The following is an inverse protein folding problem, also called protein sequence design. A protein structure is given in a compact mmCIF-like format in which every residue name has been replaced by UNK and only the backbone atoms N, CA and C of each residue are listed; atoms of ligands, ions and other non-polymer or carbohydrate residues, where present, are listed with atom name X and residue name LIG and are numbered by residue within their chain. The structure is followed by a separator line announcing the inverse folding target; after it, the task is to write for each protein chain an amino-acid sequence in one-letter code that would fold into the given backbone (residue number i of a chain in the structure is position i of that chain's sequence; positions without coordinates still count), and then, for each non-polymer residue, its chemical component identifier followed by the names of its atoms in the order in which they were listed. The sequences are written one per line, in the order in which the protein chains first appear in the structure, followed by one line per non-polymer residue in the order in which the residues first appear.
data_IF_465502353753
#
_entry.id   IF_465502353753
#
_cell.length_a   1.000
_cell.length_b   1.000
_cell.length_c   1.000
_cell.angle_alpha   90.00
_cell.angle_beta   90.00
_cell.angle_gamma   90.00
#
_symmetry.space_group_name_H-M   'P 1'
#
loop_
_entity.id
_entity.type
_entity.pdbx_description
1 polymer ?
#
# COMPACT_ATOMS: atom_id res chain seq x y z
N UNK A 1 30.03 19.33 -29.90
CA UNK A 1 29.69 20.69 -28.53
C UNK A 1 28.14 20.35 -28.85
N UNK A 2 27.79 19.65 -27.86
CA UNK A 2 26.19 19.47 -27.37
C UNK A 2 25.64 19.49 -26.01
N UNK A 3 26.53 20.06 -25.17
CA UNK A 3 26.45 20.11 -23.80
C UNK A 3 25.83 21.06 -23.00
N UNK A 4 24.80 21.67 -23.47
CA UNK A 4 23.87 22.31 -22.70
C UNK A 4 21.93 21.64 -23.21
N UNK A 5 21.61 20.74 -23.38
CA UNK A 5 20.68 20.63 -23.50
C UNK A 5 20.84 19.42 -22.18
N UNK A 6 21.75 18.52 -22.18
CA UNK A 6 21.34 17.62 -20.68
C UNK A 6 21.28 18.36 -19.68
N UNK A 7 22.27 19.41 -19.47
CA UNK A 7 22.24 20.29 -18.03
C UNK A 7 21.22 20.91 -17.26
N UNK A 8 20.04 21.49 -18.92
CA UNK A 8 18.40 21.72 -18.56
C UNK A 8 17.64 20.70 -18.04
N UNK A 9 17.70 19.40 -18.49
CA UNK A 9 16.81 18.56 -18.44
C UNK A 9 17.47 18.30 -17.06
N UNK A 10 18.45 18.16 -16.30
CA UNK A 10 18.61 17.63 -15.07
C UNK A 10 18.24 18.38 -14.10
N UNK A 11 18.45 19.96 -14.41
CA UNK A 11 17.85 21.19 -13.77
C UNK A 11 16.39 21.17 -13.61
N UNK A 12 15.72 20.55 -14.29
CA UNK A 12 13.89 20.24 -14.27
C UNK A 12 13.66 19.40 -13.72
N UNK A 13 14.25 18.05 -13.58
CA UNK A 13 14.34 16.98 -13.11
C UNK A 13 14.65 17.37 -11.43
N UNK A 14 16.06 18.12 -11.39
CA UNK A 14 15.73 18.66 -9.48
C UNK A 14 15.06 19.71 -9.08
N UNK A 15 14.41 20.73 -9.91
CA UNK A 15 13.58 21.18 -9.43
C UNK A 15 12.01 20.94 -9.24
N UNK A 16 11.50 19.86 -10.06
CA UNK A 16 10.82 18.65 -9.36
C UNK A 16 10.81 18.71 -8.27
N UNK A 17 11.59 17.71 -8.28
CA UNK A 17 12.15 16.93 -7.16
C UNK A 17 12.42 17.71 -5.81
N UNK A 18 12.84 19.36 -5.63
CA UNK A 18 12.53 20.20 -5.00
C UNK A 18 10.65 20.85 -4.75
N UNK A 19 10.20 20.72 -5.58
CA UNK A 19 8.75 21.19 -5.72
C UNK A 19 8.21 20.12 -4.72
N UNK A 20 8.40 19.29 -5.03
CA UNK A 20 7.83 17.98 -4.36
C UNK A 20 8.21 18.10 -2.67
N UNK A 21 9.18 18.25 -2.18
CA UNK A 21 9.76 18.91 -0.94
C UNK A 21 9.28 19.96 -0.42
N UNK A 22 8.94 20.92 -1.45
CA UNK A 22 8.00 22.35 -1.03
C UNK A 22 6.56 21.78 -1.06
N UNK A 23 5.57 20.87 -1.00
CA UNK A 23 4.80 20.42 -1.40
C UNK A 23 4.56 19.67 0.27
N UNK A 24 5.72 18.70 0.46
CA UNK A 24 5.63 18.32 1.97
C UNK A 24 5.53 18.83 2.75
N UNK A 25 6.34 19.96 2.94
CA UNK A 25 6.47 21.16 3.88
C UNK A 25 5.12 21.73 4.37
N UNK A 26 4.34 22.57 3.11
CA UNK A 26 3.37 23.02 3.38
C UNK A 26 1.95 21.90 3.59
N UNK A 27 2.07 20.13 3.09
CA UNK A 27 0.91 19.66 3.27
C UNK A 27 1.69 19.19 5.79
N UNK A 28 2.49 19.91 6.03
CA UNK A 28 2.82 19.56 6.87
C UNK A 28 2.27 20.21 8.29
N UNK A 29 2.16 21.80 7.90
CA UNK A 29 1.61 22.75 8.23
C UNK A 29 -0.15 23.00 8.63
N UNK A 30 -1.10 22.30 6.92
CA UNK A 30 -2.16 22.20 7.57
C UNK A 30 -2.61 20.80 7.79
N UNK A 31 -2.24 20.03 7.93
CA UNK A 31 -2.60 18.48 8.55
C UNK A 31 -2.43 18.83 10.28
N UNK A 32 -1.18 19.72 10.84
CA UNK A 32 -0.93 19.95 11.81
C UNK A 32 -2.56 21.25 12.54
N UNK A 33 -2.57 22.10 11.73
CA UNK A 33 -3.49 23.28 12.57
C UNK A 33 -5.24 22.26 12.25
N UNK A 34 -5.37 21.29 11.58
CA UNK A 34 -6.91 20.32 11.28
C UNK A 34 -7.17 19.60 12.85
N UNK A 35 -5.31 19.03 13.36
CA UNK A 35 -5.32 18.24 14.35
C UNK A 35 -5.84 19.09 15.60
N UNK A 36 -5.41 19.81 16.12
CA UNK A 36 -5.40 21.22 17.20
C UNK A 36 -6.63 22.24 17.41
N UNK A 37 -6.92 22.32 16.29
CA UNK A 37 -8.36 23.06 16.08
C UNK A 37 -8.22 24.38 15.53
N UNK A 38 -8.33 25.23 14.81
CA UNK A 38 -8.51 26.73 13.93
C UNK A 38 -10.04 26.62 14.73
N UNK A 39 -10.07 27.81 15.65
CA UNK A 39 -11.50 28.65 16.06
C UNK A 39 -12.87 27.64 16.38
N UNK A 40 -13.08 26.47 16.34
CA UNK A 40 -14.66 26.39 16.73
C UNK A 40 -14.61 24.44 17.51
N UNK A 41 -13.78 24.22 18.86
CA UNK A 41 -14.68 23.42 19.34
C UNK A 41 -14.53 21.73 18.78
N UNK A 42 -13.48 21.13 18.61
CA UNK A 42 -13.29 19.62 18.48
C UNK A 42 -12.56 19.03 19.68
N UNK A 43 -12.86 18.66 21.16
CA UNK A 43 -12.09 18.55 21.96
C UNK A 43 -12.32 16.89 21.95
N UNK A 44 -11.45 16.29 21.72
CA UNK A 44 -10.79 15.02 21.20
C UNK A 44 -10.70 14.41 22.54
N UNK A 45 -11.02 12.98 22.61
CA UNK A 45 -10.69 12.21 23.80
C UNK A 45 -9.68 11.42 23.67
N UNK A 46 -8.62 11.13 24.25
CA UNK A 46 -7.47 10.37 24.18
C UNK A 46 -7.34 8.82 23.70
N UNK A 47 -8.68 8.59 23.77
CA UNK A 47 -9.01 6.40 23.45
C UNK A 47 -9.30 6.67 22.09
N UNK A 48 -9.77 7.13 21.27
CA UNK A 48 -9.61 7.70 20.06
C UNK A 48 -8.70 6.90 18.87
N UNK A 49 -7.51 7.54 19.38
CA UNK A 49 -5.89 7.18 18.97
C UNK A 49 -5.20 6.10 19.61
N UNK A 50 -6.28 5.64 20.78
CA UNK A 50 -5.26 4.34 21.12
C UNK A 50 -5.84 3.20 20.45
N UNK A 51 -6.90 3.41 19.81
CA UNK A 51 -7.82 2.44 19.27
C UNK A 51 -7.22 1.97 17.72
N UNK A 52 -6.69 2.92 16.78
CA UNK A 52 -6.38 2.70 15.39
C UNK A 52 -4.35 2.29 15.43
N UNK A 53 -4.19 1.62 15.10
CA UNK A 53 -2.47 1.07 14.87
C UNK A 53 -2.64 1.87 13.58
N UNK A 54 -0.71 2.32 13.29
CA UNK A 54 -0.32 2.18 12.35
C UNK A 54 1.10 1.04 11.83
N UNK A 55 0.89 1.31 10.38
CA UNK A 55 1.99 -0.13 9.51
C UNK A 55 3.41 -0.35 10.27
N UNK A 56 3.77 0.43 11.08
CA UNK A 56 4.86 -0.24 12.48
C UNK A 56 4.48 -0.77 13.60
N UNK A 57 3.40 -1.22 13.68
CA UNK A 57 2.36 -2.03 14.98
C UNK A 57 3.00 -1.49 16.27
N UNK A 58 2.83 -0.20 16.31
CA UNK A 58 3.67 0.40 17.44
C UNK A 58 2.11 0.05 18.72
N UNK A 59 2.40 -0.62 20.10
CA UNK A 59 1.36 -1.03 21.11
C UNK A 59 1.51 0.06 21.96
N UNK A 60 0.60 0.49 22.52
CA UNK A 60 0.97 1.07 24.11
C UNK A 60 -0.15 0.20 24.89
N UNK A 61 0.46 -0.35 25.87
CA UNK A 61 0.15 -0.52 27.02
C UNK A 61 -0.49 0.33 27.64
N UNK A 62 -1.85 0.36 28.47
CA UNK A 62 -2.22 1.35 29.29
C UNK A 62 -1.55 2.51 29.82
N UNK A 63 -1.67 4.11 29.71
CA UNK A 63 -1.35 4.97 31.05
C UNK A 63 -0.84 6.19 29.83
N UNK A 64 -0.36 5.80 28.69
CA UNK A 64 0.23 6.86 27.98
C UNK A 64 0.65 6.47 26.75
N UNK A 65 -0.54 6.66 25.49
CA UNK A 65 -0.90 5.78 24.79
C UNK A 65 0.44 5.23 23.62
N UNK A 66 1.18 6.47 23.71
CA UNK A 66 2.15 6.81 22.98
C UNK A 66 3.88 6.94 23.94
N UNK A 67 4.36 6.40 24.18
CA UNK A 67 5.55 6.48 24.67
C UNK A 67 6.88 5.83 24.05
N UNK A 68 7.31 7.06 23.43
CA UNK A 68 8.16 6.17 21.93
C UNK A 68 8.14 7.39 21.28
N UNK A 69 9.17 7.20 20.07
CA UNK A 69 9.20 8.75 19.08
C UNK A 69 7.75 9.23 18.58
N UNK A 70 6.97 8.08 18.50
CA UNK A 70 5.80 8.72 18.17
C UNK A 70 5.05 9.39 19.18
N UNK A 71 4.05 10.62 18.46
CA UNK A 71 3.36 11.35 19.45
C UNK A 71 2.09 11.14 18.85
N UNK A 72 1.24 12.29 19.66
CA UNK A 72 -0.34 12.52 18.65
C UNK A 72 -0.38 12.77 17.35
N UNK A 73 0.31 13.50 17.37
CA UNK A 73 0.22 14.04 16.23
C UNK A 73 0.74 13.29 14.94
N UNK A 74 1.46 12.19 14.81
CA UNK A 74 1.31 10.68 14.63
C UNK A 74 0.19 10.06 14.41
N UNK A 75 -1.08 9.88 15.07
CA UNK A 75 -2.52 9.55 15.23
C UNK A 75 -2.79 9.97 14.21
N UNK A 76 -3.03 11.58 14.26
CA UNK A 76 -3.42 12.17 13.59
C UNK A 76 -3.24 12.21 12.27
N UNK A 77 -1.85 11.76 11.60
CA UNK A 77 -1.40 11.27 10.34
C UNK A 77 -1.89 10.17 9.65
N UNK A 78 -2.56 9.04 10.38
CA UNK A 78 -3.17 7.98 10.03
C UNK A 78 -4.58 8.32 9.60
N UNK A 79 -5.48 8.14 10.45
CA UNK A 79 -6.79 8.21 10.45
C UNK A 79 -7.45 9.67 10.12
N UNK A 80 -6.91 10.84 10.26
CA UNK A 80 -7.53 11.90 10.71
C UNK A 80 -8.28 12.46 11.81
N UNK A 81 -8.18 13.53 12.18
CA UNK A 81 -9.30 14.43 13.44
C UNK A 81 -10.57 13.94 13.82
N UNK A 82 -11.12 12.99 12.69
CA UNK A 82 -12.70 12.68 13.10
C UNK A 82 -13.09 11.08 12.92
N UNK A 83 -12.95 10.35 13.98
CA UNK A 83 -12.82 9.24 13.94
C UNK A 83 -14.65 8.47 12.96
N UNK A 84 -14.82 9.76 13.59
CA UNK A 84 -16.45 9.88 12.82
C UNK A 84 -16.34 10.18 11.79
N UNK A 85 -15.68 10.85 10.73
CA UNK A 85 -15.36 10.55 9.24
C UNK A 85 -14.76 9.66 8.72
N UNK A 86 -14.55 8.05 9.27
CA UNK A 86 -14.10 7.22 8.36
C UNK A 86 -15.20 6.19 8.88
N UNK A 87 -16.46 6.31 8.56
CA UNK A 87 -17.39 4.92 8.67
C UNK A 87 -16.86 3.52 7.41
N UNK A 88 -16.06 4.04 6.72
CA UNK A 88 -15.76 2.88 5.51
C UNK A 88 -14.42 2.56 5.61
N UNK A 89 -13.50 3.16 7.14
CA UNK A 89 -12.52 2.33 6.88
C UNK A 89 -11.94 1.09 7.74
N UNK A 90 -11.89 0.50 7.60
CA UNK A 90 -11.74 -0.44 8.93
C UNK A 90 -10.35 -0.35 9.29
N UNK A 91 -10.34 0.07 10.85
CA UNK A 91 -9.76 0.03 11.96
C UNK A 91 -9.39 -0.78 12.27
N UNK A 92 -8.25 -2.03 12.30
CA UNK A 92 -7.41 -3.27 12.92
C UNK A 92 -7.94 -3.34 14.52
N UNK A 93 -8.20 -2.46 15.23
CA UNK A 93 -8.31 -1.95 16.09
C UNK A 93 -9.41 -1.43 17.15
N UNK A 94 -10.28 -1.54 18.22
CA UNK A 94 -10.60 -0.47 19.11
C UNK A 94 -10.04 -0.11 20.11
N UNK A 95 -10.94 0.56 21.02
CA UNK A 95 -10.76 0.71 22.37
C UNK A 95 -10.43 -0.32 23.55
N UNK A 96 -11.46 -1.84 23.00
CA UNK A 96 -11.75 -2.82 23.54
C UNK A 96 -10.30 -3.50 23.00
N UNK A 97 -9.25 -3.03 22.27
CA UNK A 97 -8.35 -3.74 21.95
C UNK A 97 -8.34 -4.37 20.36
N UNK A 98 -7.56 -5.68 19.55
CA UNK A 98 -7.22 -5.48 18.24
C UNK A 98 -8.58 -6.04 17.74
N UNK A 99 -8.86 -6.03 17.13
CA UNK A 99 -10.30 -6.67 16.18
C UNK A 99 -9.96 -8.09 15.41
N UNK A 100 -10.70 -9.08 15.99
CA UNK A 100 -10.73 -10.66 15.07
C UNK A 100 -10.77 -10.50 13.53
N UNK A 101 -11.77 -9.62 13.42
CA UNK A 101 -12.87 -9.50 11.90
C UNK A 101 -12.87 -7.84 11.93
N UNK A 102 -12.75 -7.42 10.59
CA UNK A 102 -13.19 -6.29 10.15
C UNK A 102 -13.91 -6.12 9.15
N UNK A 103 -15.28 -5.42 9.27
CA UNK A 103 -16.09 -5.18 8.01
C UNK A 103 -16.42 -3.93 7.57
N UNK A 104 -16.29 -3.64 6.71
CA UNK A 104 -16.64 -2.08 5.75
C UNK A 104 -17.30 -2.67 4.56
N UNK A 105 -17.80 -0.98 4.01
CA UNK A 105 -18.26 -1.04 2.65
C UNK A 105 -16.51 -0.62 1.51
N UNK A 106 -16.52 -0.74 0.76
CA UNK A 106 -15.87 -0.79 -0.66
C UNK A 106 -16.33 -1.31 -1.99
N UNK A 107 -16.69 -0.55 -2.65
CA UNK A 107 -17.15 -0.14 -4.38
C UNK A 107 -18.37 -0.38 -4.10
N UNK A 108 -19.31 -0.02 -3.08
CA UNK A 108 -20.67 -0.40 -3.03
C UNK A 108 -21.23 -1.99 -2.72
N UNK A 109 -19.68 -2.08 -1.99
CA UNK A 109 -20.24 -3.83 -1.12
C UNK A 109 -19.56 -3.92 -0.13
N UNK A 110 -20.38 -4.81 0.84
CA UNK A 110 -19.26 -5.25 2.32
C UNK A 110 -18.33 -6.10 2.05
N UNK A 111 -17.37 -6.26 2.59
CA UNK A 111 -16.07 -6.77 2.57
C UNK A 111 -16.11 -7.21 4.06
N UNK A 112 -15.75 -8.44 4.51
CA UNK A 112 -15.57 -9.35 5.68
C UNK A 112 -13.89 -10.07 5.78
N UNK A 113 -12.87 -9.05 6.05
CA UNK A 113 -11.70 -10.00 6.80
C UNK A 113 -11.62 -10.65 7.88
N UNK A 114 -10.72 -11.65 8.28
CA UNK A 114 -10.49 -12.10 9.38
C UNK A 114 -8.67 -11.62 9.59
N UNK A 115 -8.60 -11.22 10.99
CA UNK A 115 -7.39 -10.93 11.43
C UNK A 115 -6.98 -12.07 12.54
N UNK A 116 -5.52 -12.01 12.99
CA UNK A 116 -5.13 -12.60 14.24
C UNK A 116 -3.56 -11.57 14.38
N UNK A 117 -4.18 -11.00 15.13
CA UNK A 117 -2.71 -10.07 15.67
C UNK A 117 -2.80 -10.90 16.76
N UNK A 118 -1.80 -11.31 16.89
CA UNK A 118 -0.69 -12.13 18.50
C UNK A 118 0.36 -10.62 19.16
N UNK A 119 0.16 -10.96 20.29
CA UNK A 119 1.01 -10.83 21.90
C UNK A 119 2.60 -10.81 21.74
N UNK A 120 3.91 -10.08 21.17
CA UNK A 120 3.17 -8.75 21.68
C UNK A 120 2.73 -7.93 20.26
N UNK A 121 1.70 -7.24 20.55
CA UNK A 121 1.29 -6.73 19.41
C UNK A 121 1.92 -5.43 18.82
N UNK A 122 3.43 -6.03 18.27
CA UNK A 122 4.58 -5.08 17.50
C UNK A 122 4.33 -5.65 16.35
N UNK A 123 5.38 -4.33 15.52
CA UNK A 123 5.52 -4.36 13.97
C UNK A 123 5.69 -5.74 13.41
N UNK A 124 6.63 -6.74 14.64
CA UNK A 124 7.10 -7.78 13.91
C UNK A 124 5.70 -8.94 14.43
N UNK A 125 5.24 -9.01 15.35
CA UNK A 125 4.04 -10.17 15.67
C UNK A 125 2.80 -9.94 14.68
N UNK A 126 2.56 -8.44 14.40
CA UNK A 126 0.88 -8.22 13.50
C UNK A 126 1.28 -8.40 11.99
N UNK A 127 2.35 -7.59 11.52
CA UNK A 127 1.93 -7.23 10.30
C UNK A 127 1.58 -7.82 8.99
N UNK A 128 1.51 -8.73 9.15
CA UNK A 128 0.95 -10.21 7.87
C UNK A 128 -0.38 -10.55 8.44
N UNK A 129 -1.10 -10.04 9.89
CA UNK A 129 -2.25 -10.70 10.10
C UNK A 129 -3.46 -9.57 10.41
N UNK A 130 -3.47 -8.37 10.20
CA UNK A 130 -3.97 -7.00 10.00
C UNK A 130 -4.46 -6.75 9.12
N UNK A 131 -5.64 -5.63 9.19
CA UNK A 131 -5.61 -4.84 7.93
C UNK A 131 -4.80 -3.58 7.64
N UNK A 132 -4.51 -3.01 6.77
CA UNK A 132 -3.26 -2.22 6.44
C UNK A 132 -4.11 -1.04 5.97
N UNK A 133 -4.59 0.60 6.16
CA UNK A 133 -4.85 1.70 4.86
C UNK A 133 -4.36 1.08 3.71
N UNK A 134 -3.05 1.33 3.22
CA UNK A 134 -2.69 0.97 1.88
C UNK A 134 -3.18 -0.06 1.63
N UNK A 135 -3.37 -1.29 1.85
CA UNK A 135 -4.26 -2.17 1.14
C UNK A 135 -5.81 -1.76 1.05
N UNK A 136 -6.23 -1.16 1.71
CA UNK A 136 -7.70 -0.57 1.58
C UNK A 136 -7.53 1.32 0.36
N UNK A 137 -6.78 1.55 0.64
CA UNK A 137 -6.42 2.63 -0.45
C UNK A 137 -5.88 2.22 -2.06
N UNK A 138 -5.12 1.32 -2.07
CA UNK A 138 -4.88 0.68 -3.11
C UNK A 138 -6.25 -0.03 -3.91
N UNK A 139 -7.05 -0.91 -3.31
CA UNK A 139 -8.28 -1.58 -3.40
C UNK A 139 -9.53 -0.94 -3.81
N UNK A 140 -9.29 0.37 -3.03
CA UNK A 140 -10.35 1.59 -3.70
C UNK A 140 -10.02 1.99 -4.77
N UNK A 141 -8.60 2.27 -5.10
CA UNK A 141 -8.07 3.00 -6.45
C UNK A 141 -8.50 1.82 -7.78
N UNK A 142 -8.19 0.72 -7.37
CA UNK A 142 -8.43 -0.44 -8.42
C UNK A 142 -9.86 -0.43 -8.50
N UNK A 143 -10.67 -0.28 -7.81
CA UNK A 143 -12.20 -0.62 -8.06
C UNK A 143 -13.22 1.16 -8.52
N UNK A 144 -12.40 2.05 -8.57
CA UNK A 144 -12.84 2.96 -8.83
C UNK A 144 -13.11 2.93 -10.68
N UNK A 145 -13.97 3.17 -11.25
CA UNK A 145 -14.46 2.96 -11.84
C UNK A 145 -13.92 4.21 -13.26
N UNK A 146 -13.71 5.16 -12.63
CA UNK A 146 -13.56 6.63 -13.31
C UNK A 146 -12.13 6.63 -13.17
N UNK A 147 -11.27 5.94 -11.99
CA UNK A 147 -9.92 6.04 -11.75
C UNK A 147 -9.28 4.92 -12.81
N UNK A 148 -7.56 5.67 -12.70
CA UNK A 148 -6.53 5.06 -13.82
C UNK A 148 -6.08 3.81 -13.63
N UNK A 149 -6.73 2.88 -12.68
CA UNK A 149 -6.22 1.65 -12.15
C UNK A 149 -7.03 0.49 -12.98
N UNK A 150 -7.90 0.75 -13.26
CA UNK A 150 -9.05 -0.34 -13.58
C UNK A 150 -8.43 -1.01 -14.90
N UNK A 151 -8.05 -0.81 -15.62
CA UNK A 151 -7.11 -0.81 -17.38
C UNK A 151 -6.28 -1.93 -16.70
N UNK A 152 -5.25 -1.36 -15.38
CA UNK A 152 -4.36 -2.27 -15.12
C UNK A 152 -4.81 -3.74 -14.21
N UNK A 153 -6.13 -3.64 -14.53
CA UNK A 153 -6.65 -5.06 -13.73
C UNK A 153 -7.60 -5.76 -14.63
N UNK A 154 -8.23 -5.30 -15.50
CA UNK A 154 -9.26 -6.28 -16.32
C UNK A 154 -8.76 -6.81 -17.05
N UNK A 155 -9.13 -8.08 -17.04
CA UNK A 155 -8.49 -8.92 -17.79
C UNK A 155 -6.84 -9.53 -17.97
N UNK A 156 -6.50 -9.18 -16.37
CA UNK A 156 -4.98 -9.23 -16.48
C UNK A 156 -4.95 -9.91 -15.27
N UNK A 157 -3.51 -10.83 -14.92
CA UNK A 157 -2.80 -11.91 -14.57
C UNK A 157 -2.40 -10.96 -13.26
N UNK A 158 -2.91 -10.84 -12.57
CA UNK A 158 -2.33 -9.73 -11.35
C UNK A 158 -1.85 -10.78 -10.43
N UNK A 159 -0.56 -10.28 -9.67
CA UNK A 159 0.56 -11.03 -8.58
C UNK A 159 0.41 -9.84 -7.11
N UNK A 160 -0.15 -10.13 -6.42
CA UNK A 160 0.41 -9.16 -5.02
C UNK A 160 1.38 -9.79 -4.35
N UNK A 161 2.50 -8.52 -3.84
CA UNK A 161 3.59 -9.13 -2.69
C UNK A 161 3.67 -9.12 -1.41
N UNK A 162 3.39 -9.54 -0.26
CA UNK A 162 3.04 -9.30 0.84
C UNK A 162 1.66 -8.68 1.20
N UNK A 163 0.78 -10.05 0.47
CA UNK A 163 -0.65 -9.50 0.26
C UNK A 163 -1.48 -9.31 1.74
N UNK A 164 -0.95 -10.24 3.46
CA UNK A 164 -1.60 -10.29 4.23
C UNK A 164 -2.97 -10.57 4.23
N UNK A 165 -3.96 -10.39 4.49
CA UNK A 165 -4.99 -10.61 4.18
C UNK A 165 -5.61 -10.43 2.86
N UNK A 166 -5.25 -9.85 1.60
CA UNK A 166 -5.31 -10.09 0.23
C UNK A 166 -6.26 -9.38 -0.14
N UNK A 167 -6.66 -7.99 0.71
CA UNK A 167 -7.75 -6.87 0.08
C UNK A 167 -7.60 -6.80 -1.36
N UNK A 168 -6.11 -6.20 -1.54
CA UNK A 168 -5.84 -6.13 -2.89
C UNK A 168 -5.96 -7.19 -3.81
N UNK A 169 -5.44 -8.15 -4.12
CA UNK A 169 -5.70 -9.56 -4.90
C UNK A 169 -7.11 -9.70 -5.19
N UNK A 170 -8.06 -9.86 -3.40
CA UNK A 170 -9.38 -9.93 -4.08
C UNK A 170 -9.82 -8.93 -4.38
N UNK A 171 -9.82 -7.66 -4.36
CA UNK A 171 -10.29 -6.67 -4.93
C UNK A 171 -10.32 -6.59 -6.76
N UNK A 172 -9.11 -7.18 -6.91
CA UNK A 172 -8.51 -7.51 -8.60
C UNK A 172 -9.48 -8.86 -9.32
N UNK A 173 -9.72 -9.30 -8.16
CA UNK A 173 -10.74 -10.53 -9.03
C UNK A 173 -11.65 -10.89 -9.12
N UNK A 174 -12.35 -9.55 -8.31
CA UNK A 174 -13.67 -8.42 -8.32
C UNK A 174 -13.88 -7.73 -9.19
N UNK A 175 -12.59 -7.00 -9.71
CA UNK A 175 -12.28 -6.11 -10.02
C UNK A 175 -12.44 -6.91 -11.96
N UNK A 176 -12.70 -7.98 -11.94
CA UNK A 176 -12.29 -8.70 -13.65
C UNK A 176 -10.83 -9.17 -13.78
N UNK A 177 -10.10 -8.93 -12.81
CA UNK A 177 -9.03 -10.12 -13.28
C UNK A 177 -9.16 -11.24 -14.46
N UNK A 178 -8.43 -11.96 -15.09
CA UNK A 178 -8.45 -12.60 -15.18
C UNK A 178 -8.19 -13.70 -14.46
N UNK A 179 -7.00 -13.74 -13.85
CA UNK A 179 -6.42 -14.33 -12.71
C UNK A 179 -6.02 -13.44 -11.40
N UNK A 180 -6.27 -13.41 -9.89
CA UNK A 180 -5.61 -13.03 -9.03
C UNK A 180 -4.47 -13.79 -7.98
N UNK A 181 -3.83 -13.41 -7.69
CA UNK A 181 -2.59 -14.19 -6.63
C UNK A 181 -2.35 -13.14 -5.82
N UNK A 182 -2.60 -13.63 -4.62
CA UNK A 182 -2.20 -12.85 -3.17
C UNK A 182 -1.25 -13.75 -2.71
N UNK A 183 -0.15 -12.94 -2.83
CA UNK A 183 1.30 -14.33 -1.70
C UNK A 183 1.90 -13.16 -0.52
N UNK A 184 2.08 -14.18 0.08
CA UNK A 184 2.68 -13.69 1.42
C UNK A 184 4.23 -14.74 1.66
N UNK A 185 4.96 -14.31 2.98
CA UNK A 185 5.67 -15.12 2.94
C UNK A 185 5.25 -16.21 4.63
N UNK A 186 4.36 -15.59 5.24
CA UNK A 186 3.32 -15.76 6.39
C UNK A 186 2.30 -16.79 5.62
N UNK A 187 2.70 -18.10 6.30
CA UNK A 187 1.48 -18.95 5.86
C UNK A 187 0.21 -18.72 6.70
N UNK A 188 -0.15 -18.11 7.65
CA UNK A 188 -1.41 -17.61 8.33
C UNK A 188 -1.89 -16.66 7.86
N UNK A 189 -1.33 -15.39 7.03
CA UNK A 189 -1.77 -14.73 6.25
C UNK A 189 -2.09 -15.12 5.30
N UNK A 190 -1.67 -16.27 4.45
CA UNK A 190 -2.77 -17.37 3.79
C UNK A 190 -3.68 -17.66 3.51
N UNK A 191 -3.61 -18.62 4.85
CA UNK A 191 -4.91 -18.60 5.18
C UNK A 191 -5.98 -17.95 5.36
N UNK A 192 -5.67 -16.77 5.94
CA UNK A 192 -6.46 -15.79 6.31
C UNK A 192 -7.09 -14.89 4.73
N UNK A 193 -6.38 -14.79 3.95
CA UNK A 193 -6.56 -14.49 2.90
C UNK A 193 -7.47 -15.47 1.96
N UNK A 194 -7.30 -17.20 2.51
CA UNK A 194 -8.54 -17.92 1.48
C UNK A 194 -9.65 -18.19 2.30
N UNK A 195 -9.47 -17.59 3.11
CA UNK A 195 -10.80 -17.18 4.32
C UNK A 195 -11.88 -16.02 3.56
N UNK A 196 -10.74 -15.13 3.71
CA UNK A 196 -11.44 -13.94 3.00
C UNK A 196 -11.88 -14.10 1.92
N UNK A 197 -11.14 -14.71 1.04
CA UNK A 197 -11.73 -14.93 -0.55
C UNK A 197 -12.95 -16.03 -0.75
N UNK A 198 -13.69 -16.98 0.18
CA UNK A 198 -14.35 -17.67 0.30
C UNK A 198 -15.73 -16.78 0.90
N UNK A 199 -15.44 -15.93 1.16
CA UNK A 199 -16.35 -14.94 2.27
C UNK A 199 -17.00 -14.14 1.00
N UNK A 200 -16.05 -13.42 0.47
CA UNK A 200 -16.04 -12.25 -0.29
C UNK A 200 -16.64 -12.47 -1.80
N UNK A 201 -16.11 -13.81 -2.26
CA UNK A 201 -16.17 -13.59 -3.67
C UNK A 201 -16.87 -14.76 -3.71
N UNK A 202 -18.25 -14.09 -4.91
CA UNK A 202 -19.19 -15.32 -5.55
C UNK A 202 -18.42 -15.56 -6.96
N UNK A 203 -19.15 -16.59 -7.38
CA UNK A 203 -18.39 -17.42 -8.57
C UNK A 203 -18.85 -16.47 -9.89
N UNK A 204 -18.24 -16.21 -10.87
CA UNK A 204 -16.89 -16.91 -11.04
C UNK A 204 -16.03 -16.40 -10.99
N UNK A 205 -15.96 -15.09 -9.48
CA UNK A 205 -14.96 -14.57 -9.28
C UNK A 205 -14.25 -15.22 -8.22
N UNK A 206 -14.50 -16.31 -7.42
CA UNK A 206 -13.91 -16.92 -6.60
C UNK A 206 -12.83 -17.93 -7.33
N UNK A 207 -13.45 -18.30 -8.69
CA UNK A 207 -12.25 -19.23 -8.78
C UNK A 207 -11.03 -18.84 -9.90
N UNK A 208 -11.22 -17.47 -10.06
CA UNK A 208 -10.03 -16.32 -10.22
C UNK A 208 -8.90 -16.17 -9.35
N UNK A 209 -9.44 -16.49 -8.01
CA UNK A 209 -8.77 -15.89 -6.87
C UNK A 209 -7.83 -17.61 -6.34
N UNK A 210 -6.43 -17.19 -6.00
CA UNK A 210 -5.82 -17.96 -5.37
C UNK A 210 -5.23 -16.94 -4.20
N UNK A 211 -4.47 -17.84 -3.00
CA UNK A 211 -3.18 -17.48 -2.17
C UNK A 211 -2.36 -18.59 -1.75
N UNK A 212 -1.18 -17.99 -1.78
CA UNK A 212 0.10 -18.86 -2.01
C UNK A 212 1.48 -18.34 -1.14
N UNK A 213 1.80 -19.01 -0.42
CA UNK A 213 3.08 -18.94 0.30
C UNK A 213 4.51 -18.44 -0.90
N UNK A 214 4.90 -17.18 -0.69
CA UNK A 214 6.42 -16.68 -1.63
C UNK A 214 6.89 -15.94 -0.66
N UNK A 215 8.19 -15.72 -0.46
CA UNK A 215 9.21 -15.14 0.56
C UNK A 215 9.80 -14.29 -1.33
N UNK A 216 9.34 -13.08 -1.23
CA UNK A 216 9.89 -11.93 -2.62
C UNK A 216 11.16 -11.43 -2.00
N UNK A 217 11.68 -11.91 -0.90
CA UNK A 217 13.47 -11.91 -0.20
C UNK A 217 14.35 -12.81 -1.18
N UNK A 218 13.16 -14.18 -1.60
CA UNK A 218 14.18 -15.28 -1.87
C UNK A 218 14.10 -15.29 -3.29
N UNK A 219 15.14 -14.62 -4.35
CA UNK A 219 14.86 -14.80 -5.77
C UNK A 219 14.77 -16.35 -6.53
N UNK A 220 15.20 -17.77 -6.01
CA UNK A 220 14.72 -18.50 -6.39
C UNK A 220 13.28 -18.63 -6.53
N UNK A 221 12.46 -18.16 -5.37
CA UNK A 221 11.61 -18.47 -5.42
C UNK A 221 10.55 -17.51 -6.10
N UNK A 222 11.22 -16.29 -6.24
CA UNK A 222 10.54 -15.37 -7.21
C UNK A 222 10.68 -15.81 -8.48
N UNK A 223 11.84 -16.46 -9.10
CA UNK A 223 12.50 -16.98 -10.50
C UNK A 223 11.37 -18.21 -10.85
N UNK A 224 10.68 -19.02 -9.71
CA UNK A 224 9.71 -19.90 -10.24
C UNK A 224 8.54 -19.86 -10.21
N UNK A 225 8.26 -18.45 -9.44
CA UNK A 225 6.74 -17.96 -9.72
C UNK A 225 7.00 -17.64 -11.38
N UNK A 226 7.86 -17.34 -11.63
CA UNK A 226 7.86 -16.20 -12.96
C UNK A 226 7.89 -17.18 -13.75
N UNK A 227 8.38 -18.02 -13.90
CA UNK A 227 8.72 -19.36 -14.95
C UNK A 227 7.62 -20.33 -15.13
N UNK A 228 6.66 -20.28 -13.57
CA UNK A 228 5.73 -21.65 -13.51
C UNK A 228 4.06 -21.09 -13.90
N UNK A 229 3.88 -19.56 -13.52
CA UNK A 229 2.65 -19.02 -13.49
C UNK A 229 2.56 -18.79 -14.71
N UNK A 230 1.00 -18.76 -15.03
CA UNK A 230 0.87 -17.67 -16.44
C UNK A 230 1.60 -16.07 -16.42
N UNK A 231 1.94 -15.63 -17.61
CA UNK A 231 2.57 -13.85 -17.66
C UNK A 231 1.86 -13.70 -16.39
N UNK A 232 2.73 -12.84 -15.77
CA UNK A 232 1.97 -11.83 -14.57
C UNK A 232 1.97 -10.40 -15.24
N UNK A 233 0.79 -9.58 -15.69
CA UNK A 233 0.53 -8.44 -16.03
C UNK A 233 0.74 -6.99 -15.30
N UNK A 234 0.09 -7.25 -13.98
CA UNK A 234 0.53 -6.61 -12.80
C UNK A 234 0.63 -6.92 -11.42
N UNK A 235 1.71 -6.07 -11.22
CA UNK A 235 2.02 -6.43 -9.52
C UNK A 235 1.30 -5.55 -8.61
N UNK A 236 0.67 -5.50 -7.50
CA UNK A 236 0.27 -4.94 -6.43
C UNK A 236 1.36 -5.07 -5.59
N UNK A 237 1.40 -3.98 -4.74
CA UNK A 237 2.01 -3.60 -3.49
C UNK A 237 1.24 -2.88 -2.31
N UNK A 238 1.02 -3.22 -1.52
CA UNK A 238 0.42 -1.82 -0.21
C UNK A 238 1.32 -1.83 1.03
N UNK A 239 2.04 -1.65 1.34
CA UNK A 239 2.86 -1.31 2.30
C UNK A 239 3.88 -1.98 2.49
N UNK A 240 4.67 -2.61 1.76
CA UNK A 240 5.83 -3.13 1.72
C UNK A 240 7.35 -2.37 2.03
N UNK A 241 6.99 -1.14 2.34
CA UNK A 241 9.01 -0.41 2.27
C UNK A 241 8.33 0.25 3.86
N UNK A 242 8.03 -0.41 4.67
CA UNK A 242 7.76 -0.21 6.07
C UNK A 242 9.85 -0.40 6.89
N UNK A 243 10.21 -1.58 6.05
CA UNK A 243 11.20 -1.57 6.40
C UNK A 243 12.62 -1.54 5.37
N UNK A 244 13.46 -0.35 5.41
CA UNK A 244 14.47 -0.38 4.27
C UNK A 244 15.49 -1.84 4.04
N UNK A 245 15.25 -2.64 4.50
CA UNK A 245 16.01 -4.12 4.16
C UNK A 245 15.27 -4.44 2.88
N UNK A 246 13.78 -4.02 2.74
CA UNK A 246 12.88 -4.89 1.72
C UNK A 246 13.15 -4.04 0.38
N UNK A 247 13.34 -3.18 0.53
CA UNK A 247 13.99 -2.46 -1.08
C UNK A 247 14.80 -3.37 -2.04
N UNK A 248 16.14 -3.11 -1.87
CA UNK A 248 16.76 -4.24 -2.69
C UNK A 248 16.01 -5.39 -3.05
N UNK A 249 15.01 -6.30 -2.24
CA UNK A 249 14.78 -7.76 -2.90
C UNK A 249 13.59 -7.38 -3.56
N UNK A 250 12.52 -6.16 -3.13
CA UNK A 250 11.72 -6.11 -3.77
C UNK A 250 11.75 -5.52 -4.94
N UNK A 251 12.83 -4.96 -5.45
CA UNK A 251 13.25 -4.10 -6.66
C UNK A 251 13.56 -5.53 -7.68
N UNK A 252 14.23 -6.12 -6.67
CA UNK A 252 14.87 -7.81 -8.17
C UNK A 252 13.52 -8.27 -8.42
N UNK A 253 12.76 -8.85 -7.04
CA UNK A 253 11.32 -9.22 -7.46
C UNK A 253 10.38 -8.83 -8.64
N UNK A 254 10.55 -7.62 -8.67
CA UNK A 254 9.88 -6.79 -9.72
C UNK A 254 10.42 -6.77 -11.30
N UNK A 255 11.88 -6.70 -11.14
CA UNK A 255 12.49 -6.71 -12.33
C UNK A 255 12.68 -8.16 -12.90
N UNK A 256 12.47 -9.26 -11.95
CA UNK A 256 12.12 -10.75 -12.14
C UNK A 256 10.84 -10.90 -12.72
N UNK A 257 9.81 -10.17 -12.01
CA UNK A 257 8.37 -10.73 -12.43
C UNK A 257 8.45 -10.14 -13.95
N UNK A 258 8.56 -8.23 -14.29
CA UNK A 258 8.63 -7.65 -15.26
C UNK A 258 9.36 -7.78 -16.29
N UNK A 259 10.36 -9.22 -16.43
CA UNK A 259 11.15 -9.41 -17.39
C UNK A 259 10.69 -9.71 -18.88
N UNK A 260 9.73 -9.75 -19.07
CA UNK A 260 9.58 -10.34 -20.41
C UNK A 260 8.24 -9.90 -21.33
N UNK A 261 8.08 -8.79 -20.51
CA UNK A 261 6.73 -7.93 -21.12
C UNK A 261 6.47 -6.86 -20.40
N UNK A 262 5.57 -5.87 -21.12
CA UNK A 262 4.98 -4.97 -20.88
C UNK A 262 4.37 -5.47 -19.14
N UNK A 263 4.72 -4.47 -18.30
CA UNK A 263 4.31 -4.75 -16.67
C UNK A 263 4.14 -3.31 -16.16
N UNK A 264 2.49 -4.07 -15.78
CA UNK A 264 2.15 -2.63 -14.62
C UNK A 264 2.34 -2.41 -13.32
N UNK A 265 2.91 -1.57 -12.37
CA UNK A 265 3.27 -2.10 -10.69
C UNK A 265 2.01 -0.91 -10.39
N UNK A 266 0.96 -1.30 -9.75
CA UNK A 266 0.12 -0.64 -8.82
C UNK A 266 0.56 -0.66 -7.22
N UNK A 267 1.16 0.23 -6.90
CA UNK A 267 1.96 0.40 -5.58
C UNK A 267 0.98 1.97 -4.58
N UNK A 268 0.79 0.74 -3.30
CA UNK A 268 0.60 2.42 -2.23
C UNK A 268 1.49 1.93 -0.98
N UNK A 269 1.52 3.06 -0.30
CA UNK A 269 2.62 2.85 0.57
C UNK A 269 2.52 4.34 1.64
N UNK A 270 2.48 4.58 2.95
CA UNK A 270 3.05 5.56 3.75
C UNK A 270 4.07 5.94 3.39
N UNK A 271 3.81 7.91 3.33
CA UNK A 271 4.95 8.45 3.52
C UNK A 271 5.71 8.50 4.88
N UNK A 272 7.06 8.27 5.77
CA UNK A 272 6.92 8.63 6.66
C UNK A 272 8.27 9.97 6.28
N UNK A 273 8.79 10.85 7.47
CA UNK A 273 9.70 11.48 7.47
C UNK A 273 10.95 10.81 7.79
N UNK A 274 10.80 9.41 8.42
CA UNK A 274 12.03 8.72 8.62
C UNK A 274 12.08 7.74 7.88
N UNK A 275 11.83 7.74 6.75
CA UNK A 275 11.56 6.89 5.35
C UNK A 275 11.43 7.54 4.00
N UNK A 276 11.56 8.59 4.11
CA UNK A 276 11.31 9.49 3.34
C UNK A 276 12.49 9.24 2.00
N UNK A 277 13.72 9.18 2.54
CA UNK A 277 14.81 9.12 1.85
C UNK A 277 15.39 7.17 1.38
N UNK A 278 14.61 6.36 2.32
CA UNK A 278 14.35 5.35 1.50
C UNK A 278 13.49 5.06 0.39
N UNK A 279 12.47 5.72 0.49
CA UNK A 279 11.14 5.70 -0.17
C UNK A 279 11.49 6.40 -1.80
N UNK A 280 12.23 7.40 -1.73
CA UNK A 280 12.88 7.79 -2.44
C UNK A 280 14.03 7.39 -3.30
N UNK A 281 14.80 6.86 -2.67
CA UNK A 281 15.97 5.96 -3.29
C UNK A 281 15.48 4.52 -3.79
N UNK A 282 14.25 4.08 -3.54
CA UNK A 282 13.28 3.00 -4.33
C UNK A 282 12.63 3.90 -5.18
N UNK A 283 11.69 4.79 -5.61
CA UNK A 283 11.69 5.23 -6.98
C UNK A 283 12.67 5.94 -7.80
N UNK A 284 13.64 6.47 -7.15
CA UNK A 284 14.75 6.38 -8.05
C UNK A 284 15.23 5.11 -8.76
N UNK A 285 15.09 3.87 -8.09
CA UNK A 285 16.12 3.29 -8.38
C UNK A 285 14.94 1.86 -9.22
N UNK A 286 13.82 1.88 -9.11
CA UNK A 286 13.01 1.85 -10.07
C UNK A 286 12.66 2.41 -11.32
N UNK A 287 12.84 3.86 -11.51
CA UNK A 287 13.40 4.68 -12.84
C UNK A 287 14.77 4.22 -13.46
N UNK A 288 15.64 3.38 -12.44
CA UNK A 288 16.74 2.85 -13.51
C UNK A 288 16.62 1.92 -13.82
N UNK A 289 16.16 1.43 -13.44
CA UNK A 289 15.61 -0.34 -14.06
C UNK A 289 14.68 -0.54 -14.85
N UNK A 290 13.97 0.74 -15.93
CA UNK A 290 13.47 0.97 -16.37
C UNK A 290 11.75 1.24 -16.36
N UNK A 291 10.97 0.97 -15.01
CA UNK A 291 9.72 1.19 -14.57
C UNK A 291 10.03 3.34 -15.07
N UNK A 292 8.78 3.15 -15.99
CA UNK A 292 8.22 4.93 -15.73
C UNK A 292 7.20 5.07 -14.72
N UNK A 293 7.18 5.90 -14.31
CA UNK A 293 6.18 6.77 -13.41
C UNK A 293 4.54 7.33 -14.83
N UNK A 294 3.46 6.31 -14.43
CA UNK A 294 2.55 6.98 -15.63
C UNK A 294 1.63 7.90 -14.70
N UNK A 295 1.52 7.44 -13.36
CA UNK A 295 0.38 8.24 -12.60
C UNK A 295 0.86 8.45 -10.91
N UNK A 296 0.68 9.66 -10.52
CA UNK A 296 1.44 9.75 -8.98
C UNK A 296 0.57 10.82 -8.33
N UNK A 297 -0.31 10.58 -7.20
CA UNK A 297 -1.07 11.24 -6.74
C UNK A 297 -1.07 10.81 -5.06
N UNK A 298 -1.59 11.98 -4.60
CA UNK A 298 -1.52 11.37 -3.04
C UNK A 298 -2.95 10.66 -2.55
N UNK A 299 -3.09 9.76 -2.19
CA UNK A 299 -4.28 8.48 -2.23
C UNK A 299 -5.48 9.29 -1.79
N UNK A 300 -5.46 10.41 -0.62
CA UNK A 300 -6.34 11.41 -0.23
C UNK A 300 -7.09 12.30 -0.70
N UNK A 301 -6.46 12.48 -1.98
CA UNK A 301 -6.90 13.74 -3.27
C UNK A 301 -7.88 12.91 -3.91
N UNK A 302 -7.98 11.89 -4.15
CA UNK A 302 -9.09 10.98 -4.87
C UNK A 302 -9.94 10.36 -3.64
N UNK A 303 -10.17 10.69 -2.48
CA UNK A 303 -10.81 9.91 -1.44
C UNK A 303 -10.43 8.56 -1.44
N UNK A 304 -9.42 8.04 -1.92
CA UNK A 304 -9.25 6.56 -1.56
C UNK A 304 -8.59 6.40 -0.39
N UNK A 305 -7.67 7.34 0.39
CA UNK A 305 -6.89 7.62 2.07
C UNK A 305 -7.83 8.72 2.84
N UNK A 306 -7.64 8.61 3.99
CA UNK A 306 -7.86 9.84 4.48
C UNK A 306 -7.75 10.99 4.49
N UNK A 307 -7.95 12.57 4.59
CA UNK A 307 -7.54 13.57 4.24
C UNK A 307 -6.26 14.17 4.80
N UNK A 308 -5.92 13.42 6.30
CA UNK A 308 -4.67 13.77 6.72
C UNK A 308 -3.76 12.68 7.16
N UNK A 309 -4.17 11.55 6.05
CA UNK A 309 -3.18 10.44 5.39
C UNK A 309 -2.17 11.08 4.63
N UNK A 310 -0.61 10.22 4.64
CA UNK A 310 0.65 10.47 3.93
C UNK A 310 0.48 9.15 3.07
N UNK A 311 -0.76 8.77 2.43
CA UNK A 311 0.01 7.48 1.45
C UNK A 311 -0.41 8.18 0.08
N UNK A 312 0.39 7.25 -0.61
CA UNK A 312 0.81 7.87 -1.99
C UNK A 312 0.72 6.41 -2.85
N UNK A 313 -0.09 6.82 -3.50
CA UNK A 313 -0.65 6.43 -4.84
C UNK A 313 0.16 6.17 -6.07
N UNK A 314 0.70 5.04 -6.61
CA UNK A 314 1.48 5.00 -7.88
C UNK A 314 1.43 4.11 -8.68
N UNK A 315 1.03 4.13 -9.92
CA UNK A 315 1.40 3.34 -10.81
C UNK A 315 2.75 3.18 -11.92
N UNK A 316 3.13 2.49 -12.24
CA UNK A 316 4.77 2.77 -12.88
C UNK A 316 4.41 1.09 -14.11
N UNK A 317 4.89 1.35 -15.40
CA UNK A 317 4.93 0.52 -16.45
C UNK A 317 6.27 0.33 -16.98
N UNK A 318 6.53 -1.00 -17.30
CA UNK A 318 7.95 -0.97 -17.82
C UNK A 318 7.85 -2.04 -18.90
N UNK A 319 8.25 -1.42 -20.08
CA UNK A 319 8.90 -1.85 -21.53
C UNK A 319 9.19 -3.03 -22.03
N UNK A 320 9.10 -3.87 -22.69
CA UNK A 320 10.01 -4.30 -22.43
C UNK A 320 11.59 -4.14 -23.77
N UNK A 321 11.19 -2.97 -23.72
CA UNK A 321 12.13 -2.11 -24.93
C UNK A 321 13.56 -1.84 -24.94
N UNK A 322 13.88 -2.45 -23.64
CA UNK A 322 15.52 -2.19 -22.96
C UNK A 322 16.36 -3.51 -22.92
N UNK A 323 15.76 -4.66 -23.76
CA UNK A 323 16.67 -5.98 -24.36
C UNK A 323 17.25 -6.26 -25.37
N UNK A 324 17.04 -5.20 -26.39
CA UNK A 324 17.55 -5.21 -27.59
C UNK A 324 18.70 -4.25 -28.45
N UNK A 325 19.64 -4.09 -27.16
CA UNK A 325 21.10 -3.60 -28.21
C UNK A 325 21.78 -3.93 -27.29
N UNK A 326 22.77 -4.93 -27.50
CA UNK A 326 24.03 -5.19 -27.37
C UNK A 326 24.39 -6.47 -28.17
#
# INVERSE_FOLDING_TARGET
MELPCVIAALLLQLSLAAMARGSLRHARADAMEACFGGAASKVYSYEACCACGNEYGNSSGRGHCWVGPFDLSYCCTFYASDARLLPHLPCWRNADGPKRRVQFELAGREWTLWQKPREPFDTRGITAHVMWPSAYALAAWMLDKEGTAADAIVGRHVLELGCGLALPSLAAAWGGAATAQGTDIDRDAVHLARRAARANLPEPFFSRFRADALDFRDAASVATVSEKSPKVDTVLISGQLYEGALSVPLLHALQTLCSRQLCTVLMVFWISIEFSDTQIAFLDRMSQVGFKVVDDFACRERGYANPGSMYECYRFEKSTSSLGMV
#
